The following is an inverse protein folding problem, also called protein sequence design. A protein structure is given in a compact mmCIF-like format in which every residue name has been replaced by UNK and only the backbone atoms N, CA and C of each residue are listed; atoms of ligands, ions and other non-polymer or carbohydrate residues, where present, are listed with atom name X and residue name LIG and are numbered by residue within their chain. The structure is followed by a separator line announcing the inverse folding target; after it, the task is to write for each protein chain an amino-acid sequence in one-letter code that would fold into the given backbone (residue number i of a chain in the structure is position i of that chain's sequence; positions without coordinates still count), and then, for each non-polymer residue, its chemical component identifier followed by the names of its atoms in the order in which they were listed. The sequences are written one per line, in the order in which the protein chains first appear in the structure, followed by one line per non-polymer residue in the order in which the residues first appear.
data_IF_811752942393
#
_entry.id   IF_811752942393
#
_cell.length_a   1.000
_cell.length_b   1.000
_cell.length_c   1.000
_cell.angle_alpha   90.00
_cell.angle_beta   90.00
_cell.angle_gamma   90.00
#
_symmetry.space_group_name_H-M   'P 1'
#
loop_
_entity.id
_entity.type
_entity.pdbx_description
1 polymer ?
#
# COMPACT_ATOMS: atom_id res chain seq x y z
N UNK A 1 -36.28 -2.86 -35.15
CA UNK A 1 -34.92 -2.69 -35.81
C UNK A 1 -34.88 -3.62 -36.73
N UNK A 2 -34.43 -5.21 -35.98
CA UNK A 2 -33.39 -6.34 -36.13
C UNK A 2 -35.05 -6.62 -37.40
N UNK A 3 -36.40 -6.72 -37.24
CA UNK A 3 -37.50 -7.15 -37.81
C UNK A 3 -37.79 -6.51 -39.38
N UNK A 4 -37.50 -4.63 -38.81
CA UNK A 4 -37.48 -4.24 -40.07
C UNK A 4 -36.23 -4.38 -41.09
N UNK A 5 -35.05 -4.88 -40.79
CA UNK A 5 -34.25 -4.65 -41.22
C UNK A 5 -34.30 -6.50 -42.16
N UNK A 6 -34.70 -7.41 -41.23
CA UNK A 6 -34.37 -8.71 -41.78
C UNK A 6 -35.39 -9.02 -42.82
N UNK A 7 -36.59 -8.26 -42.99
CA UNK A 7 -37.70 -8.43 -44.05
C UNK A 7 -37.69 -7.12 -44.94
N UNK A 8 -37.67 -5.90 -44.41
CA UNK A 8 -37.75 -4.60 -45.52
C UNK A 8 -36.75 -4.96 -46.43
N UNK A 9 -35.56 -5.04 -45.97
CA UNK A 9 -33.99 -4.80 -46.73
C UNK A 9 -33.96 -5.79 -47.49
N UNK A 10 -33.74 -7.44 -46.85
CA UNK A 10 -34.08 -8.67 -47.57
C UNK A 10 -35.12 -8.51 -48.92
N UNK A 11 -36.14 -8.16 -48.68
CA UNK A 11 -36.79 -8.16 -50.25
C UNK A 11 -36.54 -7.50 -50.89
N UNK A 12 -35.74 -6.10 -50.81
CA UNK A 12 -35.31 -4.50 -51.24
C UNK A 12 -34.31 -5.40 -52.37
N UNK A 13 -33.31 -6.58 -51.48
CA UNK A 13 -32.25 -6.57 -52.38
C UNK A 13 -32.41 -8.18 -53.20
N UNK A 14 -33.13 -9.02 -52.52
CA UNK A 14 -33.80 -10.17 -53.62
C UNK A 14 -34.03 -9.57 -54.90
N UNK A 15 -35.07 -8.71 -54.72
CA UNK A 15 -35.93 -7.91 -55.89
C UNK A 15 -34.85 -7.13 -56.95
N UNK A 16 -33.65 -6.64 -56.39
CA UNK A 16 -32.96 -5.90 -56.82
C UNK A 16 -31.61 -7.02 -58.14
N UNK A 17 -31.61 -8.62 -56.87
CA UNK A 17 -30.75 -9.21 -57.74
C UNK A 17 -31.72 -9.93 -58.51
N UNK A 18 -32.67 -9.96 -58.26
CA UNK A 18 -33.92 -11.13 -59.49
C UNK A 18 -33.59 -10.27 -60.77
N UNK A 19 -33.44 -8.86 -60.88
CA UNK A 19 -33.71 -8.49 -62.08
C UNK A 19 -32.19 -7.85 -62.80
N UNK A 20 -31.03 -8.35 -62.14
CA UNK A 20 -29.64 -8.53 -62.46
C UNK A 20 -28.97 -9.24 -62.59
N UNK A 21 -29.50 -10.92 -61.71
CA UNK A 21 -29.04 -12.13 -62.68
C UNK A 21 -30.40 -12.83 -61.91
N UNK A 22 -30.21 -13.39 -63.92
CA UNK A 22 -31.20 -14.61 -63.91
C UNK A 22 -30.98 -16.01 -63.06
N UNK A 23 -30.72 -16.24 -61.32
CA UNK A 23 -30.83 -17.43 -60.87
C UNK A 23 -32.02 -18.09 -60.29
N UNK A 24 -32.69 -18.55 -60.14
CA UNK A 24 -34.49 -19.07 -59.84
C UNK A 24 -33.55 -19.85 -58.56
N UNK A 25 -32.82 -19.76 -58.56
CA UNK A 25 -32.38 -20.99 -56.83
C UNK A 25 -31.54 -20.12 -55.66
N UNK A 26 -31.67 -19.05 -56.19
CA UNK A 26 -30.20 -18.32 -54.74
C UNK A 26 -31.34 -17.11 -54.07
N UNK A 27 -31.70 -17.41 -52.93
CA UNK A 27 -32.38 -16.08 -52.31
C UNK A 27 -31.53 -15.65 -51.44
N UNK A 28 -30.89 -14.60 -50.55
CA UNK A 28 -30.14 -14.03 -50.02
C UNK A 28 -31.26 -13.55 -48.76
N UNK A 29 -31.08 -14.37 -47.41
CA UNK A 29 -31.76 -13.84 -45.87
C UNK A 29 -30.89 -13.58 -45.23
N UNK A 30 -31.35 -11.99 -45.11
CA UNK A 30 -30.22 -11.06 -43.84
C UNK A 30 -31.09 -11.64 -42.78
N UNK A 31 -30.00 -11.98 -41.58
CA UNK A 31 -30.33 -12.14 -40.42
C UNK A 31 -29.56 -11.51 -39.86
N UNK A 32 -30.11 -10.51 -38.85
CA UNK A 32 -29.29 -9.69 -37.93
C UNK A 32 -28.63 -10.46 -36.60
N UNK A 33 -27.60 -10.85 -36.52
CA UNK A 33 -26.89 -11.42 -35.07
C UNK A 33 -26.37 -10.35 -34.22
N UNK A 34 -27.49 -9.60 -33.81
CA UNK A 34 -27.20 -8.38 -33.05
C UNK A 34 -27.31 -8.84 -31.54
N UNK A 35 -26.56 -9.19 -30.92
CA UNK A 35 -26.50 -9.35 -29.32
C UNK A 35 -25.72 -7.75 -28.83
N UNK A 36 -26.58 -7.54 -27.30
CA UNK A 36 -26.19 -6.57 -26.84
C UNK A 36 -24.41 -6.01 -26.58
N UNK A 37 -23.72 -6.88 -26.24
CA UNK A 37 -22.15 -6.38 -26.90
C UNK A 37 -22.25 -5.75 -28.24
N UNK A 38 -22.51 -7.12 -28.98
CA UNK A 38 -22.22 -5.98 -30.68
C UNK A 38 -22.75 -5.02 -30.65
N UNK A 39 -24.66 -4.51 -30.08
CA UNK A 39 -24.84 -3.54 -30.52
C UNK A 39 -24.21 -2.56 -29.45
N UNK A 40 -23.74 -2.11 -28.15
CA UNK A 40 -22.92 -1.68 -27.18
C UNK A 40 -21.76 -1.00 -27.81
N UNK A 41 -21.21 -2.02 -28.95
CA UNK A 41 -19.48 -2.09 -28.77
C UNK A 41 -19.01 -1.55 -30.65
N UNK A 42 -20.29 -2.27 -31.24
CA UNK A 42 -19.79 -1.89 -32.77
C UNK A 42 -21.24 -1.14 -33.37
N UNK A 43 -21.85 -0.46 -32.66
CA UNK A 43 -23.89 0.14 -33.40
C UNK A 43 -23.61 1.00 -32.75
N UNK A 44 -23.76 1.80 -31.61
CA UNK A 44 -23.47 2.37 -30.81
C UNK A 44 -22.48 3.42 -30.11
N UNK A 45 -22.16 5.19 -30.45
CA UNK A 45 -21.55 5.94 -31.04
C UNK A 45 -22.36 6.37 -29.01
N UNK A 46 -21.24 6.26 -27.98
CA UNK A 46 -21.36 6.94 -26.97
C UNK A 46 -21.07 8.33 -26.66
N UNK A 47 -22.17 9.16 -26.32
CA UNK A 47 -21.93 11.06 -26.13
C UNK A 47 -21.98 11.73 -24.90
N UNK A 48 -20.83 11.89 -24.39
CA UNK A 48 -21.44 12.15 -22.79
C UNK A 48 -21.82 13.93 -23.14
N UNK A 49 -22.47 14.08 -22.27
CA UNK A 49 -23.27 15.79 -22.24
C UNK A 49 -22.70 16.44 -20.93
N UNK A 50 -21.45 17.46 -21.75
CA UNK A 50 -21.21 18.38 -20.73
C UNK A 50 -21.30 19.65 -21.19
N UNK A 51 -22.24 20.37 -20.06
CA UNK A 51 -23.05 21.44 -20.62
C UNK A 51 -23.92 21.24 -21.70
N UNK A 52 -24.72 21.03 -21.51
CA UNK A 52 -25.28 20.14 -22.70
C UNK A 52 -24.78 20.21 -24.10
N UNK A 53 -23.07 19.79 -24.28
CA UNK A 53 -22.51 20.05 -25.44
C UNK A 53 -22.31 18.21 -25.43
N UNK A 54 -22.49 17.47 -26.66
CA UNK A 54 -22.11 16.63 -26.78
C UNK A 54 -20.58 15.93 -26.74
N UNK A 55 -19.70 15.72 -26.17
CA UNK A 55 -18.59 14.84 -26.54
C UNK A 55 -18.65 13.57 -26.98
N UNK A 56 -17.76 13.40 -27.70
CA UNK A 56 -17.95 12.14 -28.31
C UNK A 56 -16.89 10.60 -27.22
N UNK A 57 -17.20 9.67 -27.17
CA UNK A 57 -16.21 8.89 -25.95
C UNK A 57 -15.21 8.86 -26.62
N UNK A 58 -14.26 9.09 -27.48
CA UNK A 58 -13.11 8.57 -27.72
C UNK A 58 -12.18 9.95 -27.03
N UNK A 59 -12.96 10.92 -26.51
CA UNK A 59 -12.50 12.42 -25.80
C UNK A 59 -12.65 12.35 -24.08
N UNK A 60 -13.86 11.62 -24.18
CA UNK A 60 -14.01 11.27 -22.40
C UNK A 60 -13.10 9.65 -22.05
N UNK A 61 -12.76 9.13 -22.77
CA UNK A 61 -11.69 8.30 -22.31
C UNK A 61 -12.78 6.30 -21.90
N UNK A 62 -11.62 5.69 -22.51
CA UNK A 62 -12.75 4.66 -22.81
C UNK A 62 -13.02 3.58 -21.69
N UNK A 63 -12.45 3.95 -20.53
CA UNK A 63 -12.95 4.06 -19.00
C UNK A 63 -13.97 3.97 -18.22
N UNK A 64 -15.05 4.83 -18.93
CA UNK A 64 -16.15 5.28 -18.54
C UNK A 64 -17.09 4.00 -19.30
N UNK A 65 -16.37 3.72 -20.54
CA UNK A 65 -17.47 3.05 -21.18
C UNK A 65 -17.47 1.30 -20.89
N UNK A 66 -16.04 1.65 -20.35
CA UNK A 66 -15.76 -0.10 -19.64
C UNK A 66 -17.08 -0.23 -17.90
N UNK A 67 -16.50 0.65 -17.65
CA UNK A 67 -17.88 0.69 -16.02
C UNK A 67 -19.02 0.51 -16.40
N UNK A 68 -19.90 1.47 -17.41
CA UNK A 68 -21.15 1.64 -18.12
C UNK A 68 -21.65 0.14 -19.03
N UNK A 69 -20.97 -0.14 -19.80
CA UNK A 69 -20.38 -2.09 -20.42
C UNK A 69 -20.65 -2.94 -19.60
N UNK A 70 -19.91 -2.69 -18.23
CA UNK A 70 -20.08 -4.14 -16.85
C UNK A 70 -21.48 -3.99 -16.51
N UNK A 71 -22.06 -2.66 -16.35
CA UNK A 71 -23.27 -2.20 -15.74
C UNK A 71 -24.08 -2.64 -16.44
N UNK A 72 -24.67 -2.72 -17.82
CA UNK A 72 -25.37 -2.87 -18.79
C UNK A 72 -25.83 -4.51 -18.98
N UNK A 73 -24.05 -5.17 -18.73
CA UNK A 73 -24.56 -6.80 -18.84
C UNK A 73 -24.68 -7.13 -17.33
N UNK A 74 -24.68 -6.71 -16.01
CA UNK A 74 -25.13 -6.84 -14.91
C UNK A 74 -26.67 -6.57 -15.06
N UNK A 75 -26.96 -5.56 -15.55
CA UNK A 75 -28.58 -5.11 -15.50
C UNK A 75 -29.26 -6.36 -16.78
N UNK A 76 -29.30 -6.56 -17.75
CA UNK A 76 -29.18 -7.82 -18.89
C UNK A 76 -29.39 -9.21 -17.75
N UNK A 77 -28.13 -9.36 -17.38
CA UNK A 77 -28.39 -10.52 -16.68
C UNK A 77 -29.19 -10.63 -15.76
N UNK A 78 -29.73 -9.78 -15.26
CA UNK A 78 -30.69 -9.53 -14.15
C UNK A 78 -32.17 -9.65 -14.45
N UNK A 79 -32.67 -8.64 -15.35
CA UNK A 79 -33.44 -8.65 -15.88
C UNK A 79 -33.53 -10.00 -17.04
N UNK A 80 -33.21 -11.02 -17.40
CA UNK A 80 -33.13 -12.40 -17.97
C UNK A 80 -33.51 -13.17 -16.68
N UNK A 81 -33.09 -12.89 -15.59
CA UNK A 81 -33.85 -13.60 -14.34
C UNK A 81 -34.92 -13.59 -13.92
N UNK A 82 -35.54 -14.88 -14.40
CA UNK A 82 -37.18 -15.32 -14.23
C UNK A 82 -37.39 -15.63 -13.16
N UNK A 83 -38.42 -15.15 -12.81
CA UNK A 83 -38.46 -14.83 -10.63
C UNK A 83 -39.49 -15.82 -10.04
N UNK A 84 -38.90 -17.10 -10.57
CA UNK A 84 -39.44 -18.75 -10.20
C UNK A 84 -38.20 -19.30 -10.29
N UNK A 85 -36.92 -19.67 -10.31
CA UNK A 85 -36.07 -20.30 -10.36
C UNK A 85 -35.65 -20.26 -9.04
N UNK A 86 -36.37 -20.88 -8.26
CA UNK A 86 -36.14 -21.03 -6.99
C UNK A 86 -34.44 -21.71 -6.48
N UNK A 87 -33.61 -21.17 -5.93
CA UNK A 87 -32.29 -22.45 -4.88
C UNK A 87 -31.59 -22.95 -5.30
N UNK A 88 -31.67 -23.78 -6.78
CA UNK A 88 -30.94 -24.97 -7.23
C UNK A 88 -30.31 -24.64 -8.19
N UNK A 89 -29.88 -23.55 -8.61
CA UNK A 89 -28.74 -23.00 -9.52
C UNK A 89 -28.24 -21.94 -8.92
N UNK A 90 -26.79 -22.57 -9.11
CA UNK A 90 -25.81 -21.50 -9.12
C UNK A 90 -25.02 -20.17 -9.88
N UNK A 91 -25.45 -19.08 -9.23
CA UNK A 91 -25.61 -17.73 -10.34
C UNK A 91 -24.12 -17.40 -9.87
N UNK A 92 -22.78 -17.38 -10.79
CA UNK A 92 -21.87 -16.89 -10.44
C UNK A 92 -21.93 -15.36 -11.68
N UNK A 93 -21.23 -14.39 -11.49
CA UNK A 93 -20.84 -13.38 -12.44
C UNK A 93 -19.85 -13.42 -11.87
N UNK A 94 -18.92 -13.23 -13.08
CA UNK A 94 -17.03 -13.43 -13.22
C UNK A 94 -16.80 -11.76 -13.64
N UNK A 95 -15.88 -11.00 -13.33
CA UNK A 95 -15.79 -9.69 -13.99
C UNK A 95 -14.00 -9.63 -13.69
N UNK A 96 -13.46 -9.93 -14.57
CA UNK A 96 -11.74 -10.23 -15.08
C UNK A 96 -11.29 -8.25 -15.86
N UNK A 97 -10.57 -8.18 -14.66
CA UNK A 97 -9.60 -7.10 -14.67
C UNK A 97 -10.14 -5.97 -15.13
N UNK A 98 -11.52 -5.11 -13.94
CA UNK A 98 -11.77 -4.24 -14.57
C UNK A 98 -11.69 -2.68 -14.31
N UNK A 99 -10.58 -2.69 -13.73
CA UNK A 99 -9.75 -1.61 -14.10
C UNK A 99 -8.86 -1.56 -15.60
N UNK A 100 -8.98 -2.23 -16.46
CA UNK A 100 -8.58 -2.06 -17.37
C UNK A 100 -9.08 -0.64 -17.98
N UNK A 101 -8.28 0.35 -18.73
CA UNK A 101 -8.49 2.22 -19.34
C UNK A 101 -9.18 2.51 -18.35
N UNK A 102 -9.94 2.02 -17.07
CA UNK A 102 -10.33 2.96 -16.00
C UNK A 102 -9.23 3.83 -15.04
N UNK A 103 -9.57 4.89 -14.87
CA UNK A 103 -9.04 6.16 -14.06
C UNK A 103 -8.58 5.73 -12.33
N UNK A 104 -8.36 5.90 -11.74
CA UNK A 104 -7.92 5.17 -10.75
C UNK A 104 -9.34 5.80 -9.34
N UNK A 105 -9.57 7.25 -9.46
CA UNK A 105 -10.71 7.35 -8.73
C UNK A 105 -12.37 6.71 -9.52
N UNK A 106 -12.29 6.39 -10.19
CA UNK A 106 -13.17 5.33 -10.93
C UNK A 106 -13.28 3.98 -10.53
N UNK A 107 -11.60 3.11 -9.59
CA UNK A 107 -11.28 2.06 -9.48
C UNK A 107 -12.03 2.08 -7.92
N UNK A 108 -11.38 3.42 -7.28
CA UNK A 108 -12.01 3.11 -6.08
C UNK A 108 -13.49 3.60 -5.41
N UNK A 109 -14.22 3.59 -6.38
CA UNK A 109 -15.59 3.76 -6.35
C UNK A 109 -16.02 2.13 -7.34
N UNK A 110 -15.51 1.67 -7.93
CA UNK A 110 -16.07 0.72 -8.60
C UNK A 110 -16.67 -0.35 -7.53
N UNK A 111 -16.27 -1.08 -6.60
CA UNK A 111 -17.30 -1.96 -5.46
C UNK A 111 -18.48 -1.48 -5.37
N UNK A 112 -18.33 0.17 -5.19
CA UNK A 112 -19.98 0.92 -4.66
C UNK A 112 -20.89 1.05 -5.55
N UNK A 113 -20.09 1.20 -6.98
CA UNK A 113 -21.11 1.40 -8.13
C UNK A 113 -21.86 -0.12 -8.91
N UNK A 114 -21.32 -0.91 -8.28
CA UNK A 114 -21.60 -2.56 -8.71
C UNK A 114 -22.80 -2.20 -7.92
N UNK A 115 -22.76 -2.27 -6.35
CA UNK A 115 -23.53 -2.35 -5.51
C UNK A 115 -24.99 -1.67 -5.34
N UNK A 116 -24.50 -0.24 -5.98
CA UNK A 116 -25.64 0.69 -5.70
C UNK A 116 -26.20 0.19 -7.45
N UNK A 117 -25.74 0.07 -8.43
CA UNK A 117 -26.79 -0.66 -9.60
C UNK A 117 -27.26 -1.83 -9.45
N UNK A 118 -26.85 -2.88 -8.17
CA UNK A 118 -27.42 -4.06 -8.07
C UNK A 118 -28.53 -3.46 -7.19
N UNK A 119 -28.38 -2.57 -5.94
CA UNK A 119 -29.62 -2.45 -5.34
C UNK A 119 -30.24 -1.86 -6.03
N UNK A 120 -30.51 -0.68 -6.92
CA UNK A 120 -31.38 -0.24 -7.25
C UNK A 120 -31.98 -1.34 -8.65
N UNK A 121 -31.76 -1.85 -9.63
CA UNK A 121 -32.38 -3.04 -9.96
C UNK A 121 -33.24 -4.08 -9.06
N UNK A 122 -32.95 -4.23 -8.20
CA UNK A 122 -33.24 -5.23 -7.19
C UNK A 122 -34.67 -4.12 -6.42
N UNK A 123 -34.89 -2.51 -6.09
CA UNK A 123 -35.78 -2.37 -5.76
C UNK A 123 -36.58 -2.28 -6.62
N UNK A 124 -36.48 -2.13 -8.19
CA UNK A 124 -37.63 -1.93 -8.93
C UNK A 124 -38.85 -2.64 -9.05
N UNK A 125 -38.70 -3.68 -9.19
CA UNK A 125 -39.51 -4.53 -9.55
C UNK A 125 -39.48 -6.39 -8.80
N UNK A 126 -41.22 -6.93 -7.91
CA UNK A 126 -41.16 -7.70 -7.51
C UNK A 126 -39.82 -8.37 -7.09
N UNK A 127 -39.64 -8.21 -5.92
CA UNK A 127 -38.97 -9.46 -5.22
C UNK A 127 -38.20 -10.68 -5.71
N UNK A 128 -37.56 -9.54 -6.77
CA UNK A 128 -36.70 -10.91 -7.46
C UNK A 128 -35.64 -11.21 -6.56
N UNK A 129 -35.50 -12.57 -5.96
CA UNK A 129 -34.64 -12.87 -4.95
C UNK A 129 -33.43 -13.58 -6.05
N UNK A 130 -32.12 -12.37 -6.00
CA UNK A 130 -31.15 -12.57 -6.92
C UNK A 130 -29.91 -13.46 -6.03
N UNK A 131 -30.43 -14.60 -5.79
CA UNK A 131 -29.13 -15.29 -5.32
C UNK A 131 -27.70 -15.78 -6.38
N UNK A 132 -26.72 -13.97 -6.67
CA UNK A 132 -26.07 -14.50 -7.05
C UNK A 132 -24.72 -14.33 -6.93
N UNK A 133 -23.42 -14.89 -6.97
CA UNK A 133 -22.31 -14.47 -6.25
C UNK A 133 -21.41 -13.77 -7.14
N UNK A 134 -20.85 -12.52 -7.02
CA UNK A 134 -20.04 -11.96 -7.79
C UNK A 134 -18.44 -11.76 -7.19
N UNK A 135 -17.60 -12.44 -8.53
CA UNK A 135 -16.33 -12.59 -8.77
C UNK A 135 -15.53 -11.29 -9.16
N UNK A 136 -14.57 -10.96 -8.61
CA UNK A 136 -14.05 -10.38 -9.33
C UNK A 136 -12.34 -10.71 -9.26
N UNK A 137 -11.38 -10.81 -10.40
CA UNK A 137 -9.82 -10.69 -10.44
C UNK A 137 -9.96 -9.60 -10.87
N UNK A 138 -8.29 -8.66 -10.04
CA UNK A 138 -7.95 -7.47 -10.28
C UNK A 138 -6.29 -7.50 -9.78
N UNK A 139 -6.07 -6.57 -10.55
CA UNK A 139 -4.60 -6.49 -10.37
C UNK A 139 -4.12 -4.90 -9.77
N UNK A 140 -5.33 -4.42 -9.67
CA UNK A 140 -5.75 -2.85 -8.92
C UNK A 140 -5.83 -3.22 -7.39
N UNK A 141 -5.13 -2.08 -6.68
CA UNK A 141 -4.80 -1.74 -5.60
C UNK A 141 -5.92 -1.01 -4.80
N UNK A 142 -6.82 -0.07 -6.10
CA UNK A 142 -7.71 0.67 -6.06
C UNK A 142 -8.78 -0.14 -5.96
N UNK A 143 -9.09 -1.25 -6.48
CA UNK A 143 -10.37 -1.86 -6.30
C UNK A 143 -9.99 -2.81 -5.28
N UNK A 144 -9.05 -3.07 -4.76
CA UNK A 144 -8.61 -3.82 -3.79
C UNK A 144 -9.43 -2.86 -2.27
N UNK A 145 -8.81 -1.46 -2.36
CA UNK A 145 -9.17 -0.55 -1.67
C UNK A 145 -10.90 -0.38 -1.52
N UNK A 146 -11.42 -0.15 -2.70
CA UNK A 146 -12.77 -0.27 -2.65
C UNK A 146 -13.71 -1.33 -1.85
N UNK A 147 -13.06 -2.48 -1.85
CA UNK A 147 -13.99 -3.75 -1.89
C UNK A 147 -13.74 -3.41 -0.23
N UNK A 148 -12.72 -3.20 0.18
CA UNK A 148 -11.69 -3.22 2.00
C UNK A 148 -13.07 -2.10 2.92
N UNK A 149 -13.55 -1.13 1.57
CA UNK A 149 -14.22 0.03 2.04
C UNK A 149 -15.51 0.11 2.08
N UNK A 150 -16.62 -0.62 0.76
CA UNK A 150 -17.74 -0.90 0.95
C UNK A 150 -18.19 -2.16 1.27
N UNK A 151 -17.25 -2.54 1.71
CA UNK A 151 -17.66 -4.15 2.41
C UNK A 151 -17.06 -4.17 3.91
N UNK A 152 -16.44 -2.87 4.29
CA UNK A 152 -16.32 -3.12 5.59
C UNK A 152 -15.13 -4.00 6.20
N UNK A 153 -14.55 -4.85 5.65
CA UNK A 153 -13.70 -5.68 6.49
C UNK A 153 -12.81 -6.63 5.02
N UNK A 154 -12.27 -7.66 5.54
CA UNK A 154 -10.77 -8.23 4.30
C UNK A 154 -11.85 -9.45 4.07
N UNK A 155 -13.24 -10.04 4.39
CA UNK A 155 -13.74 -11.15 4.43
C UNK A 155 -14.06 -11.02 2.74
N UNK A 156 -13.99 -12.28 2.25
CA UNK A 156 -14.41 -12.40 0.90
C UNK A 156 -12.82 -11.83 0.04
N UNK A 157 -11.76 -11.66 0.57
CA UNK A 157 -10.32 -11.71 -0.41
C UNK A 157 -9.72 -12.64 -0.56
N UNK A 158 -9.22 -13.41 -1.52
CA UNK A 158 -8.68 -14.28 -2.02
C UNK A 158 -7.44 -13.66 -2.36
N UNK A 159 -5.97 -13.93 -1.51
CA UNK A 159 -5.11 -13.23 -1.96
C UNK A 159 -3.86 -14.64 -2.52
N UNK A 160 -4.03 -14.28 -3.83
CA UNK A 160 -3.02 -15.44 -4.87
C UNK A 160 -1.73 -14.84 -4.76
N UNK A 161 -0.74 -15.96 -4.56
CA UNK A 161 0.41 -15.61 -4.19
C UNK A 161 1.51 -16.43 -4.43
N UNK A 162 2.87 -16.39 -4.74
CA UNK A 162 4.11 -17.60 -5.42
C UNK A 162 4.96 -17.10 -4.60
N UNK A 163 5.19 -18.80 -4.05
CA UNK A 163 5.96 -19.46 -3.22
C UNK A 163 6.80 -20.15 -3.26
N UNK A 164 8.07 -20.43 -2.98
CA UNK A 164 8.60 -22.14 -4.01
C UNK A 164 8.22 -22.67 -4.77
N UNK A 165 8.25 -21.92 -6.09
CA UNK A 165 7.03 -21.90 -7.11
C UNK A 165 6.44 -22.45 -7.02
N UNK A 166 5.36 -22.79 -6.49
CA UNK A 166 4.13 -22.72 -6.34
C UNK A 166 3.16 -21.63 -6.20
N UNK A 167 1.82 -21.44 -6.59
CA UNK A 167 1.03 -20.22 -6.97
C UNK A 167 0.26 -21.18 -4.96
N UNK A 168 -0.35 -19.99 -4.68
CA UNK A 168 -0.90 -20.49 -3.30
C UNK A 168 -1.93 -19.54 -2.83
N UNK A 169 -3.02 -19.82 -2.24
CA UNK A 169 -3.91 -18.91 -2.68
C UNK A 169 -4.43 -18.74 -0.80
N UNK A 170 -4.22 -17.65 -0.58
CA UNK A 170 -4.85 -16.83 1.23
C UNK A 170 -6.02 -16.38 1.30
N UNK A 171 -6.69 -17.02 1.89
CA UNK A 171 -7.74 -16.34 2.44
C UNK A 171 -7.74 -15.56 3.67
N UNK A 172 -8.31 -13.84 3.46
CA UNK A 172 -8.05 -13.16 4.52
C UNK A 172 -9.37 -13.32 4.74
N UNK A 173 -9.51 -13.27 5.82
CA UNK A 173 -10.42 -12.70 7.04
C UNK A 173 -10.50 -11.96 8.07
N UNK A 174 -11.64 -11.04 8.59
CA UNK A 174 -10.89 -10.38 10.02
C UNK A 174 -10.37 -11.13 11.01
N UNK A 175 -11.42 -12.50 11.28
CA UNK A 175 -10.83 -13.30 12.43
C UNK A 175 -9.19 -14.12 12.19
N UNK A 176 -8.36 -13.93 11.22
CA UNK A 176 -7.01 -14.21 10.99
C UNK A 176 -6.60 -12.87 11.45
N UNK A 177 -6.86 -11.72 10.66
CA UNK A 177 -5.86 -10.76 10.66
C UNK A 177 -6.09 -10.15 12.29
N UNK A 178 -7.14 -10.36 13.36
CA UNK A 178 -6.93 -10.41 14.76
C UNK A 178 -6.16 -11.44 15.45
N UNK A 179 -5.43 -11.18 16.41
CA UNK A 179 -4.67 -11.46 18.01
C UNK A 179 -6.00 -12.47 18.44
N UNK A 180 -6.14 -13.51 18.45
CA UNK A 180 -6.84 -14.20 19.34
C UNK A 180 -6.87 -14.35 20.93
N UNK A 181 -5.85 -13.92 21.15
CA UNK A 181 -5.56 -13.74 22.74
C UNK A 181 -6.14 -12.46 23.10
N UNK A 182 -6.88 -11.65 22.42
CA UNK A 182 -7.78 -9.94 22.69
C UNK A 182 -9.04 -10.46 23.53
N UNK A 183 -9.45 -9.50 23.66
CA UNK A 183 -11.06 -9.17 24.19
C UNK A 183 -11.59 -8.58 23.16
N UNK A 184 -12.67 -8.76 23.55
CA UNK A 184 -13.55 -8.67 22.07
C UNK A 184 -13.56 -6.85 21.80
N UNK A 185 -13.73 -6.29 22.65
CA UNK A 185 -13.78 -3.96 22.31
C UNK A 185 -12.36 -3.72 21.44
N UNK A 186 -11.10 -4.90 22.25
CA UNK A 186 -9.98 -4.31 21.84
C UNK A 186 -9.71 -5.11 20.36
N UNK A 187 -9.83 -6.40 19.73
CA UNK A 187 -10.48 -6.68 18.64
C UNK A 187 -11.13 -5.97 17.63
N UNK A 188 -11.75 -5.58 18.03
CA UNK A 188 -12.87 -4.48 17.36
C UNK A 188 -11.92 -3.38 16.82
N UNK A 189 -11.43 -2.67 17.82
CA UNK A 189 -10.57 -1.25 17.98
C UNK A 189 -9.53 -1.84 16.89
N UNK A 190 -9.01 -3.14 16.92
CA UNK A 190 -7.38 -3.67 16.41
C UNK A 190 -7.82 -3.52 14.58
N UNK A 191 -8.99 -4.07 14.52
CA UNK A 191 -9.42 -4.26 13.15
C UNK A 191 -10.01 -2.77 12.28
N UNK A 192 -10.59 -2.21 13.29
CA UNK A 192 -10.30 -0.96 12.98
C UNK A 192 -9.50 0.25 12.44
N UNK A 193 -8.31 -0.23 13.16
CA UNK A 193 -7.27 0.76 13.02
C UNK A 193 -6.81 0.17 11.82
N UNK A 194 -6.43 -1.74 11.67
CA UNK A 194 -5.91 -2.01 10.57
C UNK A 194 -6.58 -1.44 9.01
N UNK A 195 -8.00 -1.46 9.29
CA UNK A 195 -9.28 -1.21 8.06
C UNK A 195 -8.59 0.27 8.08
N UNK A 196 -8.51 0.88 8.49
CA UNK A 196 -8.69 2.71 7.87
C UNK A 196 -7.11 3.22 7.74
N UNK A 197 -5.96 2.64 8.51
CA UNK A 197 -4.96 2.46 8.35
C UNK A 197 -4.47 1.86 6.62
N UNK A 198 -4.79 0.49 6.33
CA UNK A 198 -4.43 0.44 5.01
C UNK A 198 -5.26 1.34 3.96
N UNK A 199 -6.89 1.22 4.03
CA UNK A 199 -7.28 2.58 3.38
C UNK A 199 -7.07 3.87 2.97
N UNK A 200 -6.09 4.36 3.76
CA UNK A 200 -5.89 5.47 4.05
C UNK A 200 -4.37 5.97 3.08
N UNK A 201 -3.67 4.55 3.38
CA UNK A 201 -2.33 5.44 3.06
C UNK A 201 -1.84 4.32 2.23
N UNK A 202 -2.12 2.90 2.21
CA UNK A 202 -1.83 1.69 1.64
C UNK A 202 -2.09 0.17 1.18
N UNK A 203 -2.73 0.35 0.19
CA UNK A 203 -3.33 -0.53 -0.15
C UNK A 203 -2.65 -1.83 -1.13
N UNK A 204 -1.53 -0.84 -1.49
CA UNK A 204 -0.09 -1.20 -2.31
C UNK A 204 0.31 -2.25 -1.93
N UNK A 205 0.00 -2.20 -0.55
CA UNK A 205 0.99 -3.26 0.15
C UNK A 205 1.30 -5.10 -0.05
N UNK A 206 -0.75 -5.04 -0.56
CA UNK A 206 -0.79 -6.12 -1.02
C UNK A 206 0.07 -6.75 -2.44
N UNK A 207 0.62 -6.14 -3.35
CA UNK A 207 1.01 -5.91 -4.29
C UNK A 207 2.81 -5.96 -4.56
N UNK A 208 3.48 -5.51 -3.33
CA UNK A 208 4.48 -5.43 -2.93
C UNK A 208 5.12 -6.93 -3.12
N UNK A 209 6.73 -6.88 -3.56
CA UNK A 209 7.53 -8.33 -2.84
C UNK A 209 7.88 -8.04 -1.41
N UNK A 210 8.38 -6.93 -0.89
CA UNK A 210 8.40 -7.11 0.59
C UNK A 210 7.56 -5.14 1.17
N UNK A 211 7.91 -5.09 2.61
CA UNK A 211 7.29 -4.06 3.26
C UNK A 211 8.81 -3.65 4.18
N UNK A 212 8.11 -2.50 3.98
CA UNK A 212 9.08 -1.54 5.43
C UNK A 212 8.69 -1.05 5.87
N UNK A 213 8.09 -1.19 7.04
CA UNK A 213 8.05 -0.05 8.45
C UNK A 213 8.64 1.11 8.77
N UNK A 214 8.16 1.83 8.56
CA UNK A 214 9.09 2.92 9.59
C UNK A 214 7.88 3.87 10.69
N UNK A 215 8.59 4.62 11.72
CA UNK A 215 8.05 5.15 12.78
C UNK A 215 7.85 6.60 12.38
N UNK A 216 8.71 7.17 11.61
CA UNK A 216 8.45 8.93 11.30
C UNK A 216 8.80 9.17 9.66
N UNK A 217 8.67 10.00 9.75
CA UNK A 217 8.44 11.28 8.40
C UNK A 217 10.23 10.80 7.97
N UNK A 218 11.17 11.28 9.11
CA UNK A 218 12.58 11.05 8.40
C UNK A 218 13.01 9.42 7.92
N UNK A 219 12.79 8.66 8.61
CA UNK A 219 12.81 7.64 7.56
C UNK A 219 12.31 7.44 6.22
N UNK A 220 10.86 7.47 6.30
CA UNK A 220 10.19 7.69 5.11
C UNK A 220 10.36 8.21 4.11
N UNK A 221 10.89 9.40 4.33
CA UNK A 221 11.67 10.08 3.53
C UNK A 221 13.36 10.06 2.69
N UNK A 222 13.91 9.65 3.93
CA UNK A 222 15.30 9.18 3.14
C UNK A 222 15.66 7.56 2.91
N UNK A 223 14.82 6.67 3.40
CA UNK A 223 15.18 5.23 2.95
C UNK A 223 14.58 4.83 1.18
N UNK A 224 13.66 5.56 0.49
CA UNK A 224 14.13 5.33 -0.78
C UNK A 224 15.55 5.78 -1.63
N UNK A 225 16.08 6.97 -1.06
CA UNK A 225 17.21 7.44 -1.90
C UNK A 225 17.95 6.02 -1.99
N UNK A 226 17.94 5.17 -0.59
CA UNK A 226 19.82 4.39 -0.34
C UNK A 226 19.34 2.95 -0.83
N UNK A 227 17.56 2.76 -1.27
CA UNK A 227 17.07 1.26 -1.87
C UNK A 227 17.53 1.84 -3.24
N UNK A 228 17.65 2.66 -3.61
CA UNK A 228 17.81 3.20 -5.08
C UNK A 228 18.88 2.83 -5.72
N UNK A 229 20.03 2.92 -4.82
CA UNK A 229 21.70 2.62 -4.48
C UNK A 229 21.90 0.98 -4.38
N UNK A 230 21.10 0.48 -3.81
CA UNK A 230 21.45 -0.90 -3.82
C UNK A 230 21.04 -1.74 -4.94
N UNK A 231 21.87 -2.60 -5.53
CA UNK A 231 21.74 -3.07 -6.73
C UNK A 231 20.98 -3.90 -6.70
N UNK A 232 20.62 -4.60 -5.69
CA UNK A 232 19.23 -5.87 -5.26
C UNK A 232 17.96 -5.27 -5.43
N UNK A 233 17.70 -4.70 -4.65
CA UNK A 233 16.40 -3.91 -3.57
C UNK A 233 15.58 -3.05 -4.54
N UNK A 234 16.61 -2.20 -5.16
CA UNK A 234 15.76 -1.44 -6.31
C UNK A 234 15.46 -2.00 -7.44
N UNK A 235 15.31 -3.22 -7.60
CA UNK A 235 14.60 -4.31 -8.59
C UNK A 235 13.36 -5.29 -7.81
N UNK A 236 13.02 -4.65 -7.06
CA UNK A 236 12.23 -5.03 -6.17
C UNK A 236 10.80 -4.34 -5.99
N UNK A 237 9.62 -5.05 -5.80
CA UNK A 237 8.73 -3.71 -5.47
C UNK A 237 8.30 -3.78 -3.91
N UNK A 238 9.74 -2.83 -3.53
CA UNK A 238 9.18 -2.35 -2.35
C UNK A 238 8.38 -1.32 -1.59
N UNK A 239 7.34 -1.42 -0.59
CA UNK A 239 6.77 -0.75 -0.38
C UNK A 239 7.35 -0.36 0.78
N UNK A 240 7.45 1.05 1.30
CA UNK A 240 8.08 1.59 2.48
C UNK A 240 6.54 2.55 2.81
N UNK A 241 6.27 2.31 4.33
CA UNK A 241 4.88 2.30 5.03
C UNK A 241 5.41 3.07 6.46
N UNK A 242 5.04 4.73 6.52
CA UNK A 242 5.36 5.24 7.70
C UNK A 242 3.87 5.13 8.58
N UNK A 243 3.99 4.36 9.43
CA UNK A 243 3.28 4.27 10.49
C UNK A 243 2.59 5.21 11.62
N UNK A 244 3.63 6.32 11.83
CA UNK A 244 3.16 7.43 12.84
C UNK A 244 3.25 7.46 13.75
N UNK A 245 4.53 6.66 14.53
CA UNK A 245 4.76 5.81 15.72
C UNK A 245 4.89 3.83 15.77
N UNK A 246 4.95 3.67 17.67
CA UNK A 246 5.15 2.43 17.65
C UNK A 246 3.83 1.69 17.66
N UNK A 247 3.52 1.40 16.31
CA UNK A 247 2.58 0.83 15.75
C UNK A 247 2.84 -0.66 15.10
N UNK A 248 3.78 -1.23 15.11
CA UNK A 248 4.07 -1.92 13.93
C UNK A 248 3.60 -3.22 14.68
N UNK A 249 3.93 -3.72 15.36
CA UNK A 249 3.22 -4.66 16.23
C UNK A 249 2.02 -5.21 15.71
N UNK A 250 0.78 -3.61 15.39
CA UNK A 250 -0.26 -4.10 15.10
C UNK A 250 -0.40 -5.11 13.59
N UNK A 251 0.16 -5.03 12.57
CA UNK A 251 0.36 -5.51 11.41
C UNK A 251 0.81 -7.38 11.68
N UNK A 252 1.51 -7.47 12.50
CA UNK A 252 2.21 -9.08 12.55
C UNK A 252 0.92 -9.89 12.07
N UNK A 253 -0.19 -10.23 12.57
CA UNK A 253 -1.23 -11.56 12.11
C UNK A 253 -1.19 -11.09 10.82
N UNK A 254 -1.62 -9.92 9.90
CA UNK A 254 -2.00 -9.55 8.79
C UNK A 254 -0.73 -10.04 7.72
N UNK A 255 0.69 -9.26 8.60
CA UNK A 255 1.76 -10.01 8.22
C UNK A 255 2.03 -11.98 8.11
N UNK A 256 1.77 -12.08 8.77
CA UNK A 256 2.32 -13.00 8.74
C UNK A 256 1.16 -14.01 8.04
N UNK A 257 0.06 -14.08 7.85
CA UNK A 257 -1.03 -14.32 7.09
C UNK A 257 -0.67 -14.55 5.97
N UNK A 258 0.03 -13.05 5.26
CA UNK A 258 -0.56 -13.06 3.95
C UNK A 258 1.55 -13.54 3.14
N UNK A 259 2.30 -13.83 4.15
CA UNK A 259 3.55 -14.69 3.92
C UNK A 259 4.32 -13.71 3.74
N UNK A 260 4.49 -12.02 3.61
CA UNK A 260 5.08 -11.33 2.99
C UNK A 260 6.46 -10.83 3.57
N UNK A 261 7.57 -11.13 3.29
CA UNK A 261 8.87 -10.39 3.76
C UNK A 261 8.53 -9.09 4.51
N UNK A 262 8.78 -8.71 5.70
CA UNK A 262 8.44 -7.25 6.56
C UNK A 262 9.88 -6.68 6.83
N UNK A 263 10.46 -6.15 7.16
CA UNK A 263 11.61 -4.86 7.91
C UNK A 263 10.31 -4.06 8.81
N UNK A 264 10.72 -3.63 10.38
CA UNK A 264 10.26 -2.91 10.76
C UNK A 264 11.32 -2.46 11.54
N UNK A 265 12.00 -0.85 10.76
CA UNK A 265 12.51 0.04 11.93
C UNK A 265 11.46 0.74 12.92
N UNK A 266 11.89 1.26 13.79
CA UNK A 266 11.57 1.32 15.01
C UNK A 266 12.40 2.16 16.31
N UNK A 267 12.15 3.06 16.98
CA UNK A 267 12.99 3.77 17.39
C UNK A 267 13.12 2.96 19.05
N UNK A 268 14.39 3.25 19.67
CA UNK A 268 15.12 2.63 20.92
C UNK A 268 13.70 2.83 22.19
N UNK A 269 13.51 3.95 21.83
CA UNK A 269 12.71 5.32 23.00
C UNK A 269 12.92 4.46 24.70
N UNK A 270 14.01 5.35 25.02
CA UNK A 270 14.73 4.69 26.10
C UNK A 270 13.93 5.63 27.44
N UNK A 271 13.32 5.08 28.19
CA UNK A 271 12.55 6.01 29.32
C UNK A 271 13.40 6.60 30.38
N UNK A 272 13.77 8.36 30.30
CA UNK A 272 14.11 8.91 31.25
C UNK A 272 13.63 9.57 32.23
N UNK A 273 14.19 9.96 33.31
CA UNK A 273 13.62 10.09 34.37
C UNK A 273 14.01 12.08 34.35
N UNK A 274 13.14 12.97 34.74
CA UNK A 274 13.13 14.44 34.96
C UNK A 274 14.52 14.65 35.81
N UNK A 275 15.44 15.71 35.74
CA UNK A 275 16.01 16.00 36.73
C UNK A 275 16.30 17.06 37.03
N UNK A 276 16.23 17.54 38.78
CA UNK A 276 16.08 18.86 39.15
C UNK A 276 16.63 20.00 38.47
N UNK A 277 16.17 20.66 37.68
CA UNK A 277 16.56 22.42 37.29
C UNK A 277 16.67 23.41 38.60
N UNK A 278 17.65 24.00 37.97
CA UNK A 278 18.45 24.90 39.10
C UNK A 278 17.90 26.00 39.96
N UNK A 279 16.16 26.08 39.43
CA UNK A 279 15.40 26.56 40.15
C UNK A 279 13.65 26.02 40.55
N UNK A 280 14.19 24.90 40.94
CA UNK A 280 13.17 23.35 41.44
C UNK A 280 12.13 23.20 40.72
N UNK A 281 12.20 23.64 39.26
CA UNK A 281 11.36 23.20 37.75
C UNK A 281 12.29 21.69 37.69
N UNK A 282 11.60 20.93 37.12
CA UNK A 282 12.17 19.51 36.83
C UNK A 282 12.48 19.97 35.40
N UNK A 283 13.09 18.99 34.68
CA UNK A 283 14.10 19.07 33.44
C UNK A 283 14.06 17.93 32.85
N UNK A 284 13.97 17.85 31.41
CA UNK A 284 14.33 16.96 30.75
C UNK A 284 15.56 16.66 31.30
N UNK A 285 16.30 15.22 31.41
CA UNK A 285 17.78 14.67 30.97
C UNK A 285 18.08 14.77 29.61
N UNK A 286 19.44 15.45 29.15
CA UNK A 286 19.99 15.40 27.82
C UNK A 286 21.10 15.35 28.10
N UNK A 287 21.51 14.32 28.82
CA UNK A 287 22.98 13.56 29.05
C UNK A 287 22.50 12.32 27.71
N UNK A 288 23.94 11.97 27.35
CA UNK A 288 24.05 10.59 26.21
C UNK A 288 24.22 9.81 27.01
N UNK A 289 23.77 8.21 26.84
CA UNK A 289 23.28 7.01 27.09
C UNK A 289 24.85 6.11 26.27
N UNK A 290 26.05 6.57 27.54
CA UNK A 290 27.01 5.77 27.20
C UNK A 290 27.11 4.05 27.41
N UNK A 291 26.48 3.95 28.66
CA UNK A 291 25.95 2.66 29.31
C UNK A 291 24.62 2.35 29.51
N UNK A 292 24.25 0.82 29.02
CA UNK A 292 22.70 0.55 29.63
C UNK A 292 22.74 0.04 30.73
N UNK A 293 21.87 0.36 31.82
CA UNK A 293 21.63 -0.07 33.15
C UNK A 293 20.80 -1.16 32.80
N UNK A 294 20.81 -2.04 33.83
CA UNK A 294 19.90 -3.00 33.92
C UNK A 294 18.64 -2.89 34.43
N UNK A 295 18.30 -1.20 34.86
CA UNK A 295 16.68 -1.06 35.16
C UNK A 295 16.58 0.18 33.52
N UNK A 296 17.13 0.09 32.50
CA UNK A 296 16.55 0.78 31.70
C UNK A 296 15.27 0.34 31.08
N UNK A 297 14.19 0.43 30.49
CA UNK A 297 13.56 0.37 29.55
C UNK A 297 12.80 0.75 28.51
N UNK A 298 12.37 0.47 27.54
CA UNK A 298 11.69 1.31 26.58
C UNK A 298 10.28 1.27 26.75
N UNK A 299 10.47 2.36 25.87
CA UNK A 299 8.75 2.81 25.98
C UNK A 299 8.31 2.53 24.59
N UNK A 300 8.57 2.12 23.91
CA UNK A 300 8.13 1.76 22.18
C UNK A 300 7.77 0.08 22.45
N UNK A 301 6.05 0.67 22.13
CA UNK A 301 5.34 -0.80 22.45
C UNK A 301 5.24 -1.80 20.92
N UNK A 302 6.10 -1.65 19.69
CA UNK A 302 6.21 -2.80 19.29
C UNK A 302 7.44 -3.26 19.47
N UNK A 303 8.52 -2.66 19.63
CA UNK A 303 9.96 -3.54 20.41
C UNK A 303 9.39 -4.18 21.69
N UNK A 304 8.77 -4.12 22.62
CA UNK A 304 8.02 -4.68 23.58
C UNK A 304 7.30 -6.18 23.48
N UNK A 305 6.39 -5.77 22.30
CA UNK A 305 5.50 -6.89 21.66
C UNK A 305 6.27 -7.91 21.02
N UNK A 306 7.63 -7.60 20.48
CA UNK A 306 7.92 -8.34 19.20
C UNK A 306 9.42 -9.21 20.58
N UNK A 307 9.58 -8.69 20.82
CA UNK A 307 10.51 -9.03 22.44
C UNK A 307 9.85 -9.74 23.77
N UNK A 308 8.47 -10.19 23.15
CA UNK A 308 7.79 -10.92 24.46
C UNK A 308 7.43 -10.37 25.46
N UNK A 309 7.20 -9.25 25.74
CA UNK A 309 6.41 -8.03 26.27
C UNK A 309 8.01 -7.87 27.38
N UNK A 310 8.72 -8.05 27.14
CA UNK A 310 9.90 -7.25 28.05
C UNK A 310 10.95 -6.02 27.41
N UNK A 311 10.22 -5.16 28.22
CA UNK A 311 10.91 -3.55 28.17
C UNK A 311 12.58 -3.58 28.46
N UNK A 312 12.94 -4.27 29.18
CA UNK A 312 14.39 -4.09 29.47
C UNK A 312 15.62 -3.78 28.37
N UNK A 313 16.45 -2.85 28.29
CA UNK A 313 17.07 -2.43 26.95
C UNK A 313 18.19 -3.60 27.10
N UNK A 314 18.57 -3.82 28.39
CA UNK A 314 19.54 -4.77 27.98
C UNK A 314 19.31 -6.06 27.59
N UNK A 315 18.32 -6.61 27.49
CA UNK A 315 17.86 -7.84 26.70
C UNK A 315 17.09 -7.77 25.32
N UNK A 316 16.61 -6.42 24.91
CA UNK A 316 16.80 -6.06 23.54
C UNK A 316 17.76 -6.17 22.91
N UNK A 317 19.05 -5.51 23.35
CA UNK A 317 20.42 -5.14 22.62
C UNK A 317 20.97 -6.29 22.54
N UNK A 318 20.85 -7.64 23.26
CA UNK A 318 21.50 -8.71 23.44
C UNK A 318 21.82 -9.24 22.15
N UNK A 319 20.27 -8.95 21.13
CA UNK A 319 20.25 -9.05 19.78
C UNK A 319 20.00 -8.24 19.10
N UNK A 320 20.84 -8.93 17.52
CA UNK A 320 20.82 -7.21 16.62
C UNK A 320 19.82 -6.69 15.70
N UNK A 321 18.81 -7.89 15.83
CA UNK A 321 17.65 -7.71 15.29
C UNK A 321 16.71 -9.19 15.53
N UNK A 322 15.05 -8.50 15.63
CA UNK A 322 14.36 -9.50 16.25
C UNK A 322 13.96 -10.22 14.92
N UNK A 323 14.14 -11.42 14.52
CA UNK A 323 13.32 -12.27 13.98
C UNK A 323 12.05 -13.25 14.30
N UNK A 324 11.24 -13.03 13.16
CA UNK A 324 9.70 -13.49 13.87
C UNK A 324 9.23 -13.84 12.48
N UNK A 325 9.26 -15.16 11.90
CA UNK A 325 9.07 -15.61 10.88
C UNK A 325 9.43 -14.56 9.05
N UNK A 326 8.85 -13.99 8.60
CA UNK A 326 8.90 -13.07 7.90
C UNK A 326 8.77 -11.70 8.33
N UNK A 327 9.05 -11.53 9.51
CA UNK A 327 9.13 -9.96 10.37
C UNK A 327 10.77 -10.14 10.74
N UNK A 328 11.45 -9.19 10.23
CA UNK A 328 12.53 -8.62 10.95
C UNK A 328 12.43 -7.31 11.78
N UNK A 329 12.64 -7.03 13.04
CA UNK A 329 12.45 -5.84 13.65
C UNK A 329 13.78 -5.30 13.72
N UNK A 330 14.24 -4.22 13.10
CA UNK A 330 15.41 -3.14 13.42
C UNK A 330 14.80 -2.32 14.40
N UNK A 331 16.17 -1.96 15.46
CA UNK A 331 16.11 -0.77 16.29
C UNK A 331 18.10 -0.60 16.52
N UNK A 332 18.20 0.57 17.22
CA UNK A 332 19.22 1.34 17.43
C UNK A 332 19.70 0.30 18.86
N UNK A 333 20.78 -0.17 18.21
CA UNK A 333 22.55 -0.32 18.68
C UNK A 333 23.48 0.61 19.03
N UNK A 334 24.64 -0.04 20.04
CA UNK A 334 25.79 0.93 20.28
C UNK A 334 26.22 1.55 18.69
N UNK A 335 26.80 2.73 19.30
CA UNK A 335 27.51 3.45 17.58
C UNK A 335 28.01 4.39 18.51
N UNK A 336 29.49 3.86 18.39
CA UNK A 336 30.72 4.42 18.84
C UNK A 336 30.45 4.09 20.21
N UNK A 337 30.62 5.14 21.22
CA UNK A 337 30.18 5.19 22.60
C UNK A 337 29.32 4.66 23.09
N UNK A 338 28.04 5.61 22.30
CA UNK A 338 26.27 5.97 22.92
C UNK A 338 25.66 5.58 22.18
N UNK A 339 24.30 5.06 22.85
CA UNK A 339 23.23 4.75 22.60
C UNK A 339 22.48 5.47 21.83
N UNK A 340 21.99 5.54 20.86
CA UNK A 340 21.22 6.28 20.13
C UNK A 340 19.46 5.65 20.75
N UNK A 341 18.84 6.41 20.63
CA UNK A 341 17.33 6.28 21.43
C UNK A 341 16.85 6.24 20.17
N UNK A 342 16.61 7.38 18.78
CA UNK A 342 15.65 7.89 17.54
C UNK A 342 16.32 7.28 16.99
N UNK A 343 15.96 7.33 15.36
CA UNK A 343 16.73 7.67 14.01
C UNK A 343 17.27 8.75 13.95
N UNK A 344 17.02 10.31 14.36
CA UNK A 344 18.06 11.12 13.90
C UNK A 344 18.80 11.43 14.85
N UNK A 345 18.68 11.09 16.04
CA UNK A 345 20.82 10.76 16.54
C UNK A 345 21.63 9.63 16.23
N UNK A 346 20.51 8.28 15.86
CA UNK A 346 21.74 7.20 15.38
C UNK A 346 22.32 8.11 13.99
N UNK A 347 21.56 8.85 13.65
CA UNK A 347 22.02 9.65 11.63
C UNK A 347 22.82 10.61 12.09
N UNK A 348 22.69 11.29 13.22
CA UNK A 348 24.16 12.43 13.45
C UNK A 348 24.75 12.12 13.99
N UNK A 349 25.04 10.69 15.05
CA UNK A 349 26.10 9.90 15.09
C UNK A 349 27.07 9.35 14.18
N UNK A 350 26.12 8.72 13.31
CA UNK A 350 26.96 8.05 12.09
C UNK A 350 27.54 8.81 11.55
N UNK A 351 26.78 10.08 10.64
CA UNK A 351 27.59 11.33 9.69
C UNK A 351 28.07 12.51 10.87
N UNK A 352 28.69 12.60 11.66
CA UNK A 352 28.91 13.74 12.39
C UNK A 352 29.77 14.86 11.76
N UNK A 353 30.93 14.35 10.84
CA UNK A 353 31.65 14.58 10.20
C UNK A 353 31.09 15.36 8.89
N UNK A 354 30.22 14.54 8.15
CA UNK A 354 29.92 14.63 7.01
C UNK A 354 29.18 16.16 6.73
N UNK A 355 29.55 16.83 5.66
CA UNK A 355 29.49 17.99 5.26
C UNK A 355 27.87 18.18 5.15
N UNK A 356 27.37 17.44 4.30
CA UNK A 356 25.83 17.56 3.95
C UNK A 356 25.16 17.93 5.19
N UNK A 357 25.22 17.16 6.00
CA UNK A 357 24.70 17.07 7.53
C UNK A 357 24.70 17.91 8.08
N UNK A 358 26.20 18.50 8.24
CA UNK A 358 26.08 19.67 9.23
C UNK A 358 25.65 20.77 8.15
N UNK A 359 25.93 21.38 7.49
CA UNK A 359 24.98 22.12 6.49
C UNK A 359 23.80 22.12 6.77
N UNK A 360 22.83 21.21 6.65
CA UNK A 360 21.80 20.76 7.07
C UNK A 360 21.18 21.27 8.96
N UNK A 361 22.19 20.75 9.60
CA UNK A 361 22.29 21.04 11.14
C UNK A 361 22.28 22.89 11.29
N UNK A 362 23.32 23.44 10.61
CA UNK A 362 23.28 24.70 10.64
C UNK A 362 22.02 26.08 10.22
N UNK A 363 21.56 24.85 9.02
CA UNK A 363 20.00 26.01 8.33
C UNK A 363 19.50 25.83 9.38
N UNK A 364 18.73 24.68 9.95
CA UNK A 364 17.42 24.30 10.87
C UNK A 364 17.99 24.79 11.78
N UNK A 365 19.23 24.40 12.57
CA UNK A 365 18.94 25.02 14.10
C UNK A 365 20.57 25.89 14.26
N UNK A 366 20.52 27.28 13.87
CA UNK A 366 21.83 27.71 13.64
C UNK A 366 22.52 28.07 14.88
N UNK A 367 21.60 28.54 16.11
CA UNK A 367 22.19 28.50 17.62
C UNK A 367 22.55 27.57 18.49
N UNK A 368 21.70 26.54 18.12
CA UNK A 368 22.34 25.12 18.07
C UNK A 368 23.46 24.46 18.28
N UNK A 369 23.72 24.57 16.30
CA UNK A 369 24.93 24.32 15.67
C UNK A 369 26.37 25.24 16.15
N UNK A 370 25.96 26.09 16.48
CA UNK A 370 27.46 27.23 17.04
C UNK A 370 27.31 27.08 18.09
N UNK A 371 27.02 26.97 19.09
CA UNK A 371 26.93 26.52 20.48
C UNK A 371 27.36 24.91 20.30
N UNK A 372 27.47 23.82 20.00
CA UNK A 372 27.69 22.66 19.94
C UNK A 372 28.89 22.43 19.47
N UNK A 373 29.32 22.84 17.73
CA UNK A 373 29.88 22.34 16.97
C UNK A 373 31.40 23.19 17.22
N UNK A 374 31.26 24.86 17.60
CA UNK A 374 32.29 25.15 17.76
C UNK A 374 33.45 24.91 17.23
N UNK A 375 33.57 24.98 15.87
CA UNK A 375 34.59 24.04 15.05
C UNK A 375 35.06 23.42 14.96
N UNK A 376 34.83 22.14 15.83
CA UNK A 376 35.09 20.73 15.88
C UNK A 376 33.74 19.61 15.95
N UNK A 377 33.96 19.16 14.52
CA UNK A 377 32.65 18.19 14.64
C UNK A 377 32.41 16.65 15.20
N UNK A 378 33.65 16.70 15.89
CA UNK A 378 33.41 15.72 17.25
C UNK A 378 32.40 15.92 17.89
N UNK A 379 32.15 17.41 18.35
CA UNK A 379 31.22 17.88 19.35
C UNK A 379 29.83 17.29 19.01
N UNK A 380 29.50 17.47 17.62
CA UNK A 380 28.29 16.70 17.43
C UNK A 380 28.27 14.93 17.64
N UNK A 381 29.12 14.63 18.02
CA UNK A 381 29.21 12.95 17.99
C UNK A 381 28.84 13.34 20.20
N UNK A 382 29.17 13.60 20.19
CA UNK A 382 29.11 14.14 22.00
C UNK A 382 28.36 14.74 22.48
N UNK A 383 27.04 15.22 21.30
CA UNK A 383 25.75 15.83 22.07
C UNK A 383 24.80 15.33 20.94
N UNK A 384 25.01 14.27 20.43
CA UNK A 384 23.69 13.48 19.42
C UNK A 384 22.66 13.71 20.14
N UNK A 385 22.44 13.50 21.36
CA UNK A 385 21.05 13.45 22.07
C UNK A 385 20.28 14.37 21.89
N UNK A 386 21.89 16.01 22.61
CA UNK A 386 21.06 17.13 22.31
C UNK A 386 20.35 17.93 21.29
N UNK A 387 21.08 17.32 20.18
CA UNK A 387 20.51 17.24 18.62
C UNK A 387 19.77 16.88 18.09
N UNK A 388 18.71 15.76 18.88
CA UNK A 388 17.85 14.64 18.38
C UNK A 388 16.67 15.35 19.41
N UNK A 389 16.76 15.48 21.07
CA UNK A 389 15.93 16.67 21.55
C UNK A 389 15.73 18.27 21.15
N UNK A 390 16.87 19.15 20.40
CA UNK A 390 16.37 20.08 20.04
C UNK A 390 15.61 19.98 18.86
N UNK A 391 16.07 19.15 17.84
CA UNK A 391 15.01 18.91 16.77
C UNK A 391 13.77 19.15 17.00
N UNK A 392 13.59 17.58 18.29
CA UNK A 392 11.96 17.49 18.90
C UNK A 392 11.78 18.60 19.35
N UNK A 393 12.12 19.01 19.97
CA UNK A 393 11.68 20.65 20.70
C UNK A 393 11.30 21.71 19.69
N UNK A 394 12.17 22.12 18.94
CA UNK A 394 11.50 23.09 17.74
C UNK A 394 10.31 21.99 16.87
N UNK A 395 10.18 21.01 16.42
CA UNK A 395 9.31 20.27 15.66
C UNK A 395 9.94 20.68 13.89
N UNK A 396 11.05 20.25 14.44
CA UNK A 396 12.22 20.45 12.98
C UNK A 396 12.38 19.06 12.06
N UNK A 397 11.67 18.05 12.91
CA UNK A 397 12.25 16.62 12.15
C UNK A 397 11.54 16.34 10.68
N UNK A 398 10.39 17.28 10.40
CA UNK A 398 10.31 16.87 8.88
C UNK A 398 11.06 17.85 7.93
N UNK A 399 11.47 19.28 8.87
CA UNK A 399 12.67 20.10 7.87
C UNK A 399 14.02 19.50 7.56
N UNK A 400 14.34 18.64 8.71
CA UNK A 400 15.74 18.17 8.46
C UNK A 400 15.14 16.75 7.49
N UNK A 401 14.19 16.11 7.96
CA UNK A 401 13.91 15.03 6.40
C UNK A 401 14.04 15.77 5.05
N UNK A 402 13.34 16.40 4.61
CA UNK A 402 13.32 17.65 3.29
C UNK A 402 14.83 17.99 2.97
N UNK A 403 15.14 18.92 3.83
CA UNK A 403 16.44 19.88 3.52
C UNK A 403 17.71 18.48 3.31
N UNK A 404 17.76 17.13 3.70
CA UNK A 404 18.55 16.24 3.73
C UNK A 404 18.82 15.70 2.27
N UNK A 405 17.06 15.30 2.19
CA UNK A 405 16.73 14.53 0.96
C UNK A 405 17.31 15.94 -0.29
N UNK A 406 16.79 16.71 -0.02
CA UNK A 406 17.17 17.67 -1.01
C UNK A 406 18.69 18.08 -1.21
N UNK A 407 19.36 17.88 -0.44
CA UNK A 407 20.77 18.52 -0.48
C UNK A 407 21.80 16.70 -0.93
N UNK A 408 20.99 15.81 -0.68
CA UNK A 408 21.74 13.95 -1.14
C UNK A 408 21.16 14.35 -2.73
N UNK A 409 20.03 14.70 -3.29
CA UNK A 409 19.20 14.38 -4.74
C UNK A 409 20.39 15.44 -5.63
N UNK A 410 20.58 16.65 -4.74
CA UNK A 410 20.90 17.97 -5.82
C UNK A 410 22.43 17.47 -5.84
N UNK A 411 23.08 16.98 -4.81
CA UNK A 411 24.80 16.71 -5.10
C UNK A 411 25.42 16.08 -6.04
N UNK A 412 26.30 16.07 -6.65
CA UNK A 412 26.99 14.98 -7.49
C UNK A 412 27.62 14.08 -6.23
N UNK A 413 27.68 13.00 -6.92
CA UNK A 413 27.97 11.62 -6.26
C UNK A 413 29.50 11.81 -5.75
N UNK A 414 30.28 12.84 -6.20
CA UNK A 414 31.63 12.86 -5.92
C UNK A 414 31.68 13.31 -4.26
N UNK A 415 30.47 13.88 -3.63
CA UNK A 415 30.23 13.92 -2.31
C UNK A 415 30.00 12.71 -1.41
N UNK A 416 30.42 12.67 -0.49
CA UNK A 416 30.32 11.35 0.24
C UNK A 416 28.77 11.82 0.30
N UNK A 417 27.72 11.13 0.04
CA UNK A 417 26.36 11.25 1.07
C UNK A 417 26.53 10.79 2.38
N UNK A 418 25.75 11.11 2.75
CA UNK A 418 25.59 10.94 4.53
C UNK A 418 25.31 8.98 4.49
N UNK A 419 25.71 8.44 5.31
CA UNK A 419 25.26 6.72 5.85
C UNK A 419 24.11 6.37 6.07
N UNK A 420 23.65 5.40 6.44
CA UNK A 420 22.58 4.59 6.91
C UNK A 420 23.20 4.26 8.27
N UNK A 421 22.41 4.20 9.23
CA UNK A 421 22.86 3.95 10.44
C UNK A 421 23.11 2.76 10.50
N UNK A 422 24.24 1.51 10.56
CA UNK A 422 24.73 0.14 11.04
C UNK A 422 23.30 -0.81 11.46
N UNK A 423 22.24 -0.29 11.92
CA UNK A 423 21.16 -1.38 12.34
C UNK A 423 20.01 -1.37 10.68
N UNK A 424 19.95 -0.18 10.46
CA UNK A 424 19.22 0.04 9.13
C UNK A 424 19.71 -0.96 8.22
N UNK A 425 21.25 -0.41 8.10
CA UNK A 425 21.67 -1.43 6.71
C UNK A 425 22.22 -3.15 7.32
N UNK A 426 21.70 -3.96 8.38
CA UNK A 426 21.45 -4.82 8.46
C UNK A 426 20.00 -5.37 8.27
N UNK A 427 19.27 -3.93 8.71
CA UNK A 427 17.87 -4.83 8.24
C UNK A 427 17.74 -4.56 6.80
N UNK A 428 18.26 -4.01 6.19
CA UNK A 428 17.77 -4.24 4.78
C UNK A 428 18.50 -5.52 4.31
N UNK A 429 19.90 -5.72 4.57
CA UNK A 429 20.44 -7.31 4.24
C UNK A 429 19.59 -8.11 4.98
N UNK A 430 19.32 -8.12 5.57
CA UNK A 430 18.14 -9.87 5.91
C UNK A 430 17.01 -9.26 5.07
N UNK A 431 16.48 -8.36 5.18
CA UNK A 431 15.00 -8.20 4.12
C UNK A 431 15.83 -8.86 2.77
N UNK A 432 17.07 -8.41 1.99
CA UNK A 432 17.44 -9.41 0.81
C UNK A 432 17.47 -10.46 1.27
N UNK A 433 17.87 -11.06 2.15
CA UNK A 433 17.68 -12.36 2.25
C UNK A 433 16.77 -13.10 2.79
N UNK A 434 15.77 -12.50 2.97
CA UNK A 434 14.27 -12.98 3.15
C UNK A 434 13.63 -13.30 1.68
N UNK A 435 14.11 -12.14 1.05
CA UNK A 435 13.76 -11.77 -0.34
C UNK A 435 14.23 -12.74 -1.22
N UNK A 436 15.70 -13.58 -1.45
CA UNK A 436 16.18 -14.58 -2.14
C UNK A 436 15.64 -16.06 -1.75
N UNK A 437 15.22 -16.00 -0.20
CA UNK A 437 14.89 -16.93 0.19
C UNK A 437 13.39 -17.64 -0.38
N UNK A 438 12.90 -16.50 -0.46
CA UNK A 438 10.98 -16.84 -0.94
C UNK A 438 11.15 -17.31 -2.11
N UNK A 439 12.23 -17.46 -3.27
CA UNK A 439 12.47 -17.31 -4.66
C UNK A 439 12.01 -16.20 -5.32
N UNK A 440 12.84 -16.32 -6.27
CA UNK A 440 12.54 -14.77 -7.37
C UNK A 440 11.29 -15.53 -8.34
N UNK A 441 10.53 -14.53 -8.59
CA UNK A 441 9.73 -14.48 -9.91
C UNK A 441 10.32 -13.99 -10.51
N UNK A 442 10.95 -15.38 -11.29
CA UNK A 442 11.25 -15.17 -12.83
C UNK A 442 10.63 -14.80 -13.93
N UNK A 443 10.71 -13.53 -13.70
CA UNK A 443 9.74 -12.71 -14.52
C UNK A 443 9.92 -13.25 -15.69
N UNK A 444 8.59 -14.29 -15.92
CA UNK A 444 8.33 -14.71 -17.44
C UNK A 444 7.83 -14.22 -18.35
N UNK A 445 7.59 -13.15 -18.18
CA UNK A 445 7.02 -12.35 -19.29
C UNK A 445 8.04 -10.94 -19.50
N UNK A 446 9.25 -11.46 -20.35
CA UNK A 446 10.35 -10.62 -20.89
C UNK A 446 10.47 -11.65 -22.29
N UNK A 447 9.89 -12.33 -22.70
CA UNK A 447 9.43 -13.11 -24.23
C UNK A 447 8.19 -13.41 -24.65
N UNK A 448 7.41 -12.33 -25.13
CA UNK A 448 6.08 -12.60 -26.11
C UNK A 448 6.15 -11.24 -26.63
#
# INVERSE_FOLDING_TARGET
MTETITIGQTNNINDTLSSVISQDNLKIFLNSDLSLDKALNDLVNYQYLDKEIPIPENQFGLGYTNLVMIIANLIDYIDKYEGDMSNSKINLICIEEPETYMHPQMQELFIKYINDAINKLLSKEDKKNLNSQLVISTHSSHILNSKIHSGDGFDNINYVTFKNNESRIIILKDEKITPKNLETNKKMEHLKFIKKHIKFKVSELFFSDAVILVEGDTEYNLLPLYIDENEYLKQKYITIFNIGGAYGHLYKELFELIELPVLIITDLDIKREKIEGKNGKKKNDISQIEKIEENMQSTNTTLKFFNKNNEMIVNIIKEEYIKNKNIIVCYQNKIYEYYPTSFEEAFILTNFDNKILNKVLKNILQRTYSRIVKNDYENNKKNSYEWQFRIGENNKKTELANELFYHIVTTNKNNKIPELPEYIKKGLDQLDKLLRENGEIKNVIKNK
#
